data_IF_320382191401
#
_entry.id   IF_320382191401
#
_cell.length_a   1.000
_cell.length_b   1.000
_cell.length_c   1.000
_cell.angle_alpha   90.00
_cell.angle_beta   90.00
_cell.angle_gamma   90.00
#
_symmetry.space_group_name_H-M   'P 1'
#
loop_
_entity.id
_entity.type
_entity.pdbx_description
1 polymer ?
#
# COMPACT_ATOMS: atom_id res chain seq x y z
N UNK A 1 88.05 13.39 -14.28
CA UNK A 1 87.60 13.64 -13.00
C UNK A 1 86.04 13.29 -13.24
N UNK A 2 85.55 12.63 -12.86
CA UNK A 2 84.12 11.52 -13.10
C UNK A 2 82.90 12.90 -13.07
N UNK A 3 82.10 12.44 -14.46
CA UNK A 3 80.94 13.09 -14.07
C UNK A 3 79.92 12.73 -13.12
N UNK A 4 79.35 12.48 -12.49
CA UNK A 4 78.25 11.82 -12.06
C UNK A 4 77.02 12.26 -12.87
N UNK A 5 76.19 11.11 -13.41
CA UNK A 5 74.81 11.19 -13.75
C UNK A 5 73.96 11.02 -12.71
N UNK A 6 72.88 12.28 -12.24
CA UNK A 6 71.89 11.88 -11.50
C UNK A 6 71.12 11.54 -12.05
N UNK A 7 69.94 10.33 -11.88
CA UNK A 7 69.26 9.81 -12.48
C UNK A 7 67.31 10.02 -11.32
N UNK A 8 67.06 11.29 -12.33
CA UNK A 8 65.88 12.06 -11.40
C UNK A 8 64.86 10.34 -11.70
N UNK A 9 64.10 10.16 -10.33
CA UNK A 9 63.26 9.32 -10.54
C UNK A 9 61.63 10.33 -10.20
N UNK A 10 61.26 10.34 -11.31
CA UNK A 10 59.52 10.68 -11.39
C UNK A 10 58.60 9.79 -10.64
N UNK A 11 58.05 9.74 -9.49
CA UNK A 11 56.84 9.18 -8.93
C UNK A 11 55.82 9.75 -9.21
N UNK A 12 55.26 8.99 -10.03
CA UNK A 12 53.88 9.39 -10.54
C UNK A 12 52.67 8.87 -9.51
N UNK A 13 51.96 9.94 -8.54
CA UNK A 13 51.11 8.98 -7.41
C UNK A 13 49.84 9.55 -8.59
N UNK A 14 49.29 8.12 -9.20
CA UNK A 14 47.68 7.77 -9.35
C UNK A 14 46.99 7.78 -8.45
N UNK A 15 46.31 8.97 -8.31
CA UNK A 15 44.97 9.08 -7.63
C UNK A 15 43.97 8.49 -7.92
N UNK A 16 43.63 7.33 -6.99
CA UNK A 16 42.61 6.38 -6.80
C UNK A 16 41.38 7.15 -6.62
N UNK A 17 40.60 7.55 -7.76
CA UNK A 17 39.05 8.36 -7.44
C UNK A 17 38.07 6.49 -7.01
N UNK A 18 37.86 6.62 -5.56
CA UNK A 18 36.82 5.47 -5.45
C UNK A 18 35.67 6.52 -5.69
N UNK A 19 34.89 5.69 -6.39
CA UNK A 19 34.10 6.50 -6.90
C UNK A 19 32.95 5.47 -6.16
N UNK A 20 32.24 6.13 -4.52
CA UNK A 20 31.46 5.56 -3.91
C UNK A 20 30.00 5.07 -4.89
N UNK A 21 29.69 3.91 -4.61
CA UNK A 21 28.03 3.51 -5.58
C UNK A 21 27.44 4.44 -4.88
N UNK A 22 26.71 5.19 -5.59
CA UNK A 22 25.54 5.83 -4.92
C UNK A 22 24.44 5.05 -4.99
N UNK A 23 24.28 4.72 -2.99
CA UNK A 23 23.79 4.44 -2.78
C UNK A 23 21.90 4.49 -3.62
N UNK A 24 21.51 3.84 -4.30
CA UNK A 24 19.71 3.36 -4.15
C UNK A 24 19.16 4.53 -3.45
N UNK A 25 18.91 5.73 -3.36
CA UNK A 25 18.41 6.73 -2.77
C UNK A 25 16.81 6.00 -1.89
N UNK A 26 17.75 5.45 -0.52
CA UNK A 26 16.43 4.64 0.26
C UNK A 26 15.34 5.19 0.43
N UNK A 27 14.14 4.76 0.27
CA UNK A 27 13.33 5.29 0.31
C UNK A 27 12.64 5.89 2.12
N UNK A 28 12.18 7.22 2.11
CA UNK A 28 11.47 7.48 3.35
C UNK A 28 10.84 6.48 3.70
N UNK A 29 10.89 6.70 5.29
CA UNK A 29 10.19 5.11 5.76
C UNK A 29 8.44 5.94 5.56
N UNK A 30 7.74 5.14 5.33
CA UNK A 30 6.66 4.60 5.11
C UNK A 30 5.79 5.17 6.95
N UNK A 31 5.06 6.46 6.95
CA UNK A 31 4.68 6.83 8.15
C UNK A 31 2.72 6.01 8.23
N UNK A 32 2.45 7.26 9.39
CA UNK A 32 0.97 7.01 9.96
C UNK A 32 0.26 8.17 8.99
N UNK A 33 1.12 8.95 8.42
CA UNK A 33 -0.03 9.90 6.94
C UNK A 33 0.72 9.85 5.86
N UNK A 34 0.19 9.44 5.11
CA UNK A 34 0.72 9.43 3.48
C UNK A 34 -0.60 10.21 2.29
N UNK A 35 0.37 10.85 1.96
CA UNK A 35 -0.64 12.24 0.63
C UNK A 35 -0.03 12.27 -0.42
N UNK A 36 0.81 11.13 -1.21
CA UNK A 36 2.09 11.61 -1.82
C UNK A 36 1.09 11.47 -3.60
N UNK A 37 -0.02 11.18 -3.81
CA UNK A 37 -0.43 10.93 -4.63
C UNK A 37 -1.44 12.35 -4.79
N UNK A 38 -1.93 13.09 -3.79
CA UNK A 38 -2.86 14.01 -3.88
C UNK A 38 -2.06 14.94 -3.82
N UNK A 39 -0.77 15.25 -3.03
CA UNK A 39 0.01 16.18 -3.30
C UNK A 39 1.28 16.29 -4.20
N UNK A 40 1.69 14.91 -4.77
CA UNK A 40 2.62 15.16 -5.65
C UNK A 40 2.36 14.49 -7.14
N UNK A 41 1.08 14.52 -7.38
CA UNK A 41 0.30 13.73 -8.69
C UNK A 41 0.62 12.09 -9.21
N UNK A 42 0.59 11.94 -10.34
CA UNK A 42 0.70 10.71 -11.04
C UNK A 42 2.39 10.02 -10.86
N UNK A 43 2.00 8.77 -10.88
CA UNK A 43 3.23 7.51 -10.26
C UNK A 43 3.05 6.47 -11.35
N UNK A 44 3.92 6.16 -11.62
CA UNK A 44 3.69 4.37 -12.40
C UNK A 44 2.44 3.64 -11.80
N UNK A 45 2.94 3.97 -10.66
CA UNK A 45 1.79 2.62 -9.65
C UNK A 45 1.34 3.82 -8.45
N UNK A 46 0.37 3.78 -8.26
CA UNK A 46 -0.34 4.52 -7.24
C UNK A 46 -1.03 3.40 -5.95
N UNK A 47 -0.71 3.53 -4.72
CA UNK A 47 -1.12 2.75 -3.98
C UNK A 47 -2.15 3.70 -2.88
N UNK A 48 -3.28 2.88 -2.86
CA UNK A 48 -4.27 3.77 -2.25
C UNK A 48 -4.57 2.31 -0.56
N UNK A 49 -4.78 3.27 0.66
CA UNK A 49 -4.71 2.61 2.11
C UNK A 49 -6.22 2.71 2.56
N UNK A 50 -6.80 1.92 3.01
CA UNK A 50 -7.87 2.01 3.97
C UNK A 50 -7.52 1.33 4.95
N UNK A 51 -7.48 2.02 6.03
CA UNK A 51 -7.17 1.75 7.71
C UNK A 51 -8.05 0.97 8.17
N UNK A 52 -7.96 0.30 9.28
CA UNK A 52 -9.48 0.20 10.27
C UNK A 52 -9.63 1.22 11.51
N UNK A 53 -10.82 0.52 12.26
CA UNK A 53 -11.27 1.70 13.20
C UNK A 53 -10.14 2.19 14.02
N UNK A 54 -10.39 2.82 14.44
CA UNK A 54 -10.33 3.75 15.47
C UNK A 54 -8.38 3.50 15.16
N UNK A 55 -7.59 3.15 13.99
CA UNK A 55 -6.18 3.26 13.82
C UNK A 55 -5.73 4.55 13.49
N UNK A 56 -4.58 5.36 13.67
CA UNK A 56 -3.71 6.58 13.67
C UNK A 56 -4.01 6.94 12.55
N UNK A 57 -4.79 8.13 12.37
CA UNK A 57 -4.31 8.96 10.87
C UNK A 57 -4.76 8.46 10.06
N UNK A 58 -4.00 8.06 8.61
CA UNK A 58 -4.48 7.60 7.21
C UNK A 58 -3.97 6.48 6.80
N UNK A 59 -2.66 5.96 7.59
CA UNK A 59 -2.20 4.36 7.57
C UNK A 59 -1.99 3.65 8.48
N UNK A 60 -2.63 3.92 9.29
CA UNK A 60 -2.83 3.30 10.50
C UNK A 60 -0.80 3.33 11.24
N UNK A 61 -0.70 2.45 12.40
CA UNK A 61 0.52 2.46 13.18
C UNK A 61 1.25 1.13 12.35
N UNK A 62 2.93 1.09 12.21
CA UNK A 62 3.08 0.04 11.45
C UNK A 62 3.60 -1.25 12.72
N UNK A 63 3.31 -0.82 13.87
CA UNK A 63 3.40 -1.73 15.38
C UNK A 63 2.28 -2.92 14.93
N UNK A 64 1.12 -2.23 14.36
CA UNK A 64 -0.47 -3.16 14.96
C UNK A 64 -0.63 -3.11 13.84
N UNK A 65 -0.59 -2.27 12.34
CA UNK A 65 -1.85 -2.13 11.48
C UNK A 65 -0.64 -2.39 10.06
N UNK A 66 -1.37 -3.66 9.27
CA UNK A 66 -0.73 -4.07 7.77
C UNK A 66 -0.60 -2.66 7.23
N UNK A 67 -0.99 -1.51 7.31
CA UNK A 67 -0.43 0.06 6.45
C UNK A 67 0.53 -0.23 5.59
N UNK A 68 1.39 0.48 7.06
CA UNK A 68 3.15 1.14 6.43
C UNK A 68 3.64 0.35 6.29
N UNK A 69 3.64 -1.45 6.79
CA UNK A 69 4.45 -2.50 6.30
C UNK A 69 4.40 -2.86 4.81
N UNK A 70 3.18 -3.15 4.57
CA UNK A 70 2.22 -3.27 2.66
C UNK A 70 2.84 -2.15 1.92
N UNK A 71 2.66 -0.65 2.34
CA UNK A 71 3.54 0.40 1.77
C UNK A 71 4.80 0.18 1.35
N UNK A 72 5.58 0.23 2.33
CA UNK A 72 7.02 -0.30 2.77
C UNK A 72 7.56 -1.41 1.73
N UNK A 73 6.99 -2.34 1.74
CA UNK A 73 7.26 -3.38 0.90
C UNK A 73 7.16 -3.34 -1.18
N UNK A 74 5.85 -2.20 -1.29
CA UNK A 74 5.94 -1.86 -2.47
C UNK A 74 6.76 -1.32 -3.03
N UNK A 75 7.37 0.09 -2.13
CA UNK A 75 7.90 0.78 -2.21
C UNK A 75 9.66 0.15 -2.40
N UNK A 76 9.89 -0.56 -1.73
CA UNK A 76 11.23 -1.70 -1.16
C UNK A 76 11.05 -2.69 -2.77
N UNK A 77 10.22 -2.97 -3.68
CA UNK A 77 10.06 -3.89 -4.30
C UNK A 77 10.11 -2.99 -5.39
N UNK A 78 8.79 -2.01 -6.18
CA UNK A 78 8.92 -0.80 -7.28
C UNK A 78 9.99 0.14 -7.47
N UNK A 79 10.39 0.77 -6.27
CA UNK A 79 11.37 1.98 -5.73
C UNK A 79 10.72 3.07 -5.88
N UNK A 80 10.95 3.65 -4.88
CA UNK A 80 9.69 5.35 -4.37
C UNK A 80 9.78 6.05 -5.02
N UNK A 81 10.48 6.16 -6.42
CA UNK A 81 10.33 6.90 -7.51
C UNK A 81 9.05 6.68 -8.54
N UNK A 82 8.83 5.22 -8.12
CA UNK A 82 7.72 4.72 -9.33
C UNK A 82 6.25 4.18 -8.66
N UNK A 83 6.17 4.57 -7.42
CA UNK A 83 5.41 4.07 -6.53
C UNK A 83 4.59 5.42 -5.72
N UNK A 84 3.51 6.28 -5.53
CA UNK A 84 3.39 6.93 -4.71
C UNK A 84 1.85 6.16 -3.58
N UNK A 85 2.29 6.75 -2.59
CA UNK A 85 1.37 6.15 -1.26
C UNK A 85 0.50 7.37 -1.05
N UNK A 86 -1.01 6.46 -0.53
CA UNK A 86 -1.97 7.22 -0.46
C UNK A 86 -2.70 6.64 0.33
N UNK A 87 -2.92 7.45 1.74
CA UNK A 87 -4.01 7.02 3.20
C UNK A 87 -4.90 7.69 3.05
N UNK A 88 -6.60 6.59 2.67
CA UNK A 88 -7.82 6.95 2.51
C UNK A 88 -7.97 8.12 4.28
N UNK A 89 -8.43 9.44 3.75
CA UNK A 89 -8.46 10.22 4.90
C UNK A 89 -9.89 9.12 5.27
N UNK A 90 -10.68 8.81 5.59
CA UNK A 90 -11.81 8.82 6.75
C UNK A 90 -11.91 8.45 8.08
N UNK A 91 -13.08 8.84 8.93
CA UNK A 91 -12.87 9.00 10.12
C UNK A 91 -12.66 7.43 10.90
N UNK A 92 -12.57 6.38 10.76
CA UNK A 92 -12.88 5.10 11.12
C UNK A 92 -13.78 4.64 12.18
N UNK A 93 -14.74 5.05 11.84
CA UNK A 93 -15.40 5.01 13.32
C UNK A 93 -15.59 3.36 13.81
N UNK A 94 -15.72 3.22 14.98
CA UNK A 94 -16.24 1.72 15.49
C UNK A 94 -17.43 1.49 15.38
N UNK A 95 -18.93 2.11 15.53
CA UNK A 95 -19.86 2.52 15.04
C UNK A 95 -20.48 2.34 13.56
N UNK A 96 -19.46 2.85 12.62
CA UNK A 96 -19.97 2.63 11.01
C UNK A 96 -19.52 1.03 10.60
N UNK A 97 -19.22 0.18 11.69
CA UNK A 97 -19.22 -1.11 11.03
C UNK A 97 -20.34 -1.70 11.19
N UNK A 98 -21.73 -0.94 12.52
CA UNK A 98 -22.75 -1.56 12.38
C UNK A 98 -23.95 -1.08 11.02
N UNK A 99 -23.17 -0.14 10.45
CA UNK A 99 -24.04 0.55 9.07
C UNK A 99 -24.12 -0.63 7.70
N UNK A 100 -25.17 -0.91 7.60
CA UNK A 100 -25.33 -1.49 6.10
C UNK A 100 -23.95 -1.23 5.11
N UNK A 101 -23.43 -2.63 4.69
CA UNK A 101 -21.79 -2.72 4.10
C UNK A 101 -20.89 -2.62 5.05
N UNK A 102 -20.91 -2.62 6.22
CA UNK A 102 -19.94 -2.13 7.16
C UNK A 102 -18.77 -1.26 6.98
N UNK A 103 -19.39 -0.07 6.23
CA UNK A 103 -18.75 1.33 6.91
C UNK A 103 -19.47 2.71 6.51
N UNK A 104 -19.14 4.18 6.73
CA UNK A 104 -19.86 5.23 6.29
C UNK A 104 -19.87 4.99 4.74
N UNK A 105 -21.36 5.10 4.19
CA UNK A 105 -21.65 5.23 3.08
C UNK A 105 -20.97 6.57 2.38
N UNK A 106 -20.90 7.32 2.69
CA UNK A 106 -20.38 9.14 2.79
C UNK A 106 -19.29 8.96 2.15
N UNK A 107 -17.94 8.10 3.30
CA UNK A 107 -16.66 8.08 3.05
C UNK A 107 -16.21 6.81 2.27
N UNK A 108 -16.87 5.84 1.94
CA UNK A 108 -16.95 5.12 1.09
C UNK A 108 -17.22 5.58 -0.48
N UNK A 109 -18.14 6.76 -0.82
CA UNK A 109 -18.66 7.39 -1.85
C UNK A 109 -17.23 8.71 -2.01
N UNK A 110 -16.49 8.84 -0.88
CA UNK A 110 -15.30 9.73 -1.17
C UNK A 110 -13.86 8.93 -1.55
N UNK A 111 -13.74 7.62 -1.46
CA UNK A 111 -13.09 6.70 -1.70
C UNK A 111 -13.13 6.28 -2.89
N UNK A 112 -14.18 6.01 -3.27
CA UNK A 112 -14.76 5.86 -4.62
C UNK A 112 -14.68 7.03 -5.90
N UNK A 113 -14.93 8.44 -5.32
CA UNK A 113 -14.51 9.63 -5.90
C UNK A 113 -12.31 9.84 -5.69
N UNK A 114 -11.87 9.74 -5.19
CA UNK A 114 -10.26 9.79 -5.07
C UNK A 114 -10.14 8.32 -6.13
N UNK A 115 -10.40 7.02 -6.46
CA UNK A 115 -10.23 6.14 -7.26
C UNK A 115 -10.47 6.78 -8.78
N UNK A 116 -11.67 7.41 -8.70
CA UNK A 116 -11.93 8.28 -10.01
C UNK A 116 -10.91 8.97 -10.92
N UNK A 117 -11.18 9.97 -9.17
CA UNK A 117 -10.20 10.97 -9.83
C UNK A 117 -8.16 10.37 -10.36
N UNK A 118 -7.97 9.62 -9.56
CA UNK A 118 -6.81 8.74 -10.20
C UNK A 118 -6.49 8.14 -11.34
N UNK A 119 -7.97 7.35 -11.71
CA UNK A 119 -8.22 6.86 -13.13
C UNK A 119 -8.10 7.76 -14.26
N UNK A 120 -8.69 8.79 -13.84
CA UNK A 120 -9.19 10.01 -14.58
C UNK A 120 -7.54 11.24 -14.71
N UNK A 121 -7.13 11.05 -14.18
CA UNK A 121 -5.89 12.39 -14.00
C UNK A 121 -4.36 11.23 -14.36
N UNK A 122 -4.55 9.97 -14.10
CA UNK A 122 -3.46 9.03 -14.15
C UNK A 122 -3.82 8.12 -14.95
N UNK A 123 -3.86 7.87 -16.20
CA UNK A 123 -5.04 6.67 -17.00
C UNK A 123 -3.77 5.93 -17.18
N UNK A 124 -2.40 6.36 -17.63
CA UNK A 124 -1.23 5.20 -17.16
C UNK A 124 -0.60 4.63 -16.31
N UNK A 125 -1.30 4.77 -15.52
CA UNK A 125 -0.94 4.14 -13.65
C UNK A 125 -1.70 2.96 -13.33
N UNK A 126 -1.02 2.13 -12.73
CA UNK A 126 -1.60 1.13 -12.23
C UNK A 126 -2.04 1.46 -10.30
N UNK A 127 -3.31 1.05 -10.49
CA UNK A 127 -4.00 1.36 -9.39
C UNK A 127 -3.73 0.02 -8.32
N UNK A 128 -3.51 -0.47 -7.00
CA UNK A 128 -3.04 -0.89 -6.19
C UNK A 128 -3.80 -0.40 -4.88
N UNK A 129 -5.02 -1.16 -4.85
CA UNK A 129 -5.66 -1.07 -2.91
C UNK A 129 -5.26 -1.46 -2.46
N UNK A 130 -5.03 -1.04 -0.50
CA UNK A 130 -4.95 -1.99 0.76
C UNK A 130 -5.87 -2.01 1.68
N UNK A 131 -6.48 -2.45 2.54
CA UNK A 131 -7.02 -2.36 3.31
C UNK A 131 -7.11 -3.16 4.74
N UNK A 132 -7.64 -2.83 5.73
CA UNK A 132 -7.68 -3.22 6.85
C UNK A 132 -9.21 -3.32 7.31
N UNK A 133 -9.58 -4.53 8.07
CA UNK A 133 -10.61 -4.56 9.39
C UNK A 133 -11.83 -3.60 8.26
N UNK A 134 -11.87 -2.56 9.02
CA UNK A 134 -13.54 -1.32 8.56
C UNK A 134 -12.45 -1.01 7.26
N UNK A 135 -11.58 -0.49 6.95
CA UNK A 135 -11.55 -0.37 5.67
C UNK A 135 -11.60 -1.05 3.84
N UNK A 136 -11.72 -2.83 4.79
CA UNK A 136 -12.05 -3.96 3.56
C UNK A 136 -13.05 -3.36 3.06
N UNK A 137 -14.14 -3.07 4.11
CA UNK A 137 -15.50 -3.00 4.30
C UNK A 137 -15.75 -1.66 3.03
N UNK A 138 -14.94 -0.73 3.40
CA UNK A 138 -14.96 0.58 2.85
C UNK A 138 -14.30 0.45 1.64
N UNK A 139 -13.77 -0.51 1.15
CA UNK A 139 -12.99 -0.96 -0.56
C UNK A 139 -13.85 -1.87 -0.78
N UNK A 140 -14.96 -2.13 -0.55
CA UNK A 140 -16.04 -3.06 -0.96
C UNK A 140 -17.06 -1.96 -1.76
N UNK A 141 -17.05 -0.99 -0.89
CA UNK A 141 -18.31 -0.18 -1.22
C UNK A 141 -18.16 0.61 -2.33
N UNK A 142 -16.56 1.00 -2.06
CA UNK A 142 -16.12 2.23 -3.41
C UNK A 142 -15.94 1.71 -4.23
N UNK A 143 -15.64 0.20 -4.47
CA UNK A 143 -15.23 -0.71 -5.59
C UNK A 143 -15.94 -1.19 -6.39
N UNK A 144 -17.52 -1.51 -5.58
CA UNK A 144 -18.56 -2.75 -6.47
C UNK A 144 -19.39 -1.95 -7.24
N UNK A 145 -19.55 -0.80 -7.74
CA UNK A 145 -20.21 0.44 -8.47
C UNK A 145 -19.21 1.17 -9.28
N UNK A 146 -17.67 1.04 -9.25
CA UNK A 146 -16.96 2.01 -10.09
C UNK A 146 -17.54 2.00 -11.46
N UNK A 147 -17.13 2.59 -12.23
CA UNK A 147 -17.11 2.68 -13.64
C UNK A 147 -15.88 1.32 -14.55
N UNK A 148 -16.24 0.23 -15.17
CA UNK A 148 -15.41 -0.35 -15.45
C UNK A 148 -14.23 -0.30 -16.10
N UNK A 149 -14.23 1.12 -16.71
CA UNK A 149 -12.67 1.65 -16.92
C UNK A 149 -11.84 1.88 -16.09
N UNK A 150 -12.33 2.40 -14.89
CA UNK A 150 -11.46 2.37 -13.38
C UNK A 150 -11.37 0.82 -12.75
N UNK A 151 -12.38 0.26 -12.66
CA UNK A 151 -11.96 -0.93 -12.16
C UNK A 151 -10.83 -1.58 -12.89
N UNK A 152 -10.52 -1.79 -14.25
CA UNK A 152 -9.40 -1.63 -15.50
C UNK A 152 -8.01 -1.98 -15.18
N UNK A 153 -8.02 0.00 -14.19
CA UNK A 153 -6.93 0.07 -14.18
C UNK A 153 -6.21 -0.49 -12.50
N UNK A 154 -7.67 -0.38 -11.77
CA UNK A 154 -6.86 -1.43 -10.45
C UNK A 154 -6.24 -2.88 -10.68
N UNK A 155 -5.00 -3.09 -10.55
CA UNK A 155 -4.47 -4.22 -11.29
C UNK A 155 -4.59 -5.09 -9.97
N UNK A 156 -4.14 -4.90 -8.56
CA UNK A 156 -4.65 -6.16 -7.28
C UNK A 156 -4.88 -4.99 -6.06
N UNK A 157 -5.90 -5.63 -5.25
CA UNK A 157 -6.61 -5.55 -3.97
C UNK A 157 -6.15 -6.60 -3.15
N UNK A 158 -5.61 -5.99 -1.64
CA UNK A 158 -5.09 -6.58 -0.89
C UNK A 158 -6.09 -6.19 0.76
N UNK A 159 -7.03 -7.34 1.13
CA UNK A 159 -7.75 -6.90 2.77
C UNK A 159 -7.36 -7.91 3.60
N UNK A 160 -6.74 -7.06 4.79
CA UNK A 160 -6.26 -8.15 5.92
C UNK A 160 -7.92 -8.17 6.94
N UNK A 161 -8.08 -9.03 7.59
CA UNK A 161 -9.58 -8.91 8.41
C UNK A 161 -10.41 -8.31 8.21
N UNK A 162 -10.86 -8.96 6.74
CA UNK A 162 -12.44 -8.34 5.83
C UNK A 162 -13.67 -8.46 6.57
N UNK A 163 -14.39 -7.61 7.62
CA UNK A 163 -15.28 -7.30 7.90
C UNK A 163 -16.24 -7.79 7.17
N UNK A 164 -16.44 -8.03 5.56
CA UNK A 164 -17.72 -8.35 4.88
C UNK A 164 -17.12 -9.59 3.73
N UNK A 165 -16.02 -10.17 4.46
CA UNK A 165 -15.76 -11.78 3.67
C UNK A 165 -17.23 -12.44 3.73
N UNK A 166 -18.08 -13.08 4.80
CA UNK A 166 -18.32 -13.62 4.91
C UNK A 166 -19.96 -12.87 3.65
N UNK A 167 -19.98 -11.85 4.17
CA UNK A 167 -21.33 -11.19 3.68
C UNK A 167 -21.18 -11.21 2.04
N UNK A 168 -20.03 -10.43 1.44
CA UNK A 168 -20.19 -10.72 0.34
C UNK A 168 -19.62 -11.50 -0.49
N UNK A 169 -19.16 -13.13 0.18
CA UNK A 169 -18.78 -14.39 -0.50
C UNK A 169 -17.40 -14.20 -0.89
N UNK A 170 -16.68 -13.95 0.17
CA UNK A 170 -14.75 -13.56 -0.07
C UNK A 170 -14.61 -12.93 -1.48
N UNK A 171 -15.23 -12.29 -2.12
CA UNK A 171 -14.87 -11.40 -3.04
C UNK A 171 -15.59 -9.67 -2.55
N UNK A 172 -15.02 -8.75 -3.40
CA UNK A 172 -15.65 -7.62 -3.52
C UNK A 172 -16.65 -7.65 -4.94
N UNK A 173 -18.13 -7.80 -4.57
CA UNK A 173 -19.07 -7.48 -5.59
C UNK A 173 -18.52 -6.83 -6.92
N UNK A 174 -18.81 -7.23 -8.52
CA UNK A 174 -18.50 -6.85 -9.64
C UNK A 174 -17.09 -6.85 -9.75
N UNK A 175 -16.70 -6.90 -8.55
CA UNK A 175 -14.63 -6.72 -8.89
C UNK A 175 -14.07 -8.36 -9.50
N UNK A 176 -13.10 -8.35 -10.40
CA UNK A 176 -12.37 -9.62 -10.28
C UNK A 176 -11.84 -10.64 -9.34
N UNK A 177 -11.89 -11.17 -8.72
CA UNK A 177 -11.58 -12.22 -8.04
C UNK A 177 -10.08 -12.52 -8.03
N UNK A 178 -9.88 -12.72 -9.48
CA UNK A 178 -8.04 -12.89 -9.35
C UNK A 178 -7.57 -11.53 -8.70
N UNK A 179 -8.19 -10.39 -8.94
CA UNK A 179 -7.06 -9.10 -8.68
C UNK A 179 -7.65 -8.76 -7.32
N UNK A 180 -8.14 -9.88 -6.19
CA UNK A 180 -8.38 -9.94 -5.06
C UNK A 180 -7.86 -11.05 -4.24
N UNK A 181 -7.38 -10.56 -3.23
CA UNK A 181 -6.73 -11.20 -2.09
C UNK A 181 -7.15 -10.88 -0.47
N UNK A 182 -8.31 -11.79 0.32
CA UNK A 182 -8.19 -11.39 1.68
C UNK A 182 -7.85 -12.19 1.95
N UNK A 183 -6.95 -11.94 3.57
CA UNK A 183 -6.63 -12.46 3.97
C UNK A 183 -7.10 -12.29 5.71
N UNK A 184 -7.48 -13.71 5.91
CA UNK A 184 -8.35 -14.32 7.28
C UNK A 184 -7.06 -15.15 8.06
N UNK A 185 -6.44 -14.34 9.09
CA UNK A 185 -6.13 -15.18 10.21
C UNK A 185 -6.50 -16.40 10.57
N UNK A 186 -6.40 -17.46 11.14
CA UNK A 186 -7.12 -18.34 12.30
C UNK A 186 -7.43 -18.04 13.00
N UNK A 187 -8.86 -18.21 13.33
CA UNK A 187 -9.40 -17.70 14.38
C UNK A 187 -10.18 -16.46 14.55
N UNK A 188 -9.68 -15.21 13.27
CA UNK A 188 -10.33 -14.15 13.17
C UNK A 188 -11.49 -14.42 12.77
N UNK A 189 -12.87 -14.31 13.72
CA UNK A 189 -14.17 -14.25 13.79
C UNK A 189 -14.84 -12.98 12.80
N UNK A 190 -14.10 -11.81 12.49
CA UNK A 190 -14.60 -11.19 11.91
C UNK A 190 -14.64 -11.72 10.82
N UNK A 191 -13.72 -11.96 10.00
CA UNK A 191 -13.54 -12.35 8.97
C UNK A 191 -15.27 -13.67 8.32
N UNK A 192 -15.70 -13.99 9.60
CA UNK A 192 -17.29 -15.04 10.08
C UNK A 192 -18.06 -14.17 10.20
N UNK A 193 -18.16 -12.60 10.14
CA UNK A 193 -19.32 -12.11 9.83
C UNK A 193 -19.42 -11.54 11.42
N UNK A 194 -18.67 -12.23 12.40
CA UNK A 194 -18.51 -11.42 13.84
C UNK A 194 -17.66 -10.29 14.14
N UNK A 195 -18.40 -9.24 14.60
CA UNK A 195 -17.48 -8.22 15.07
C UNK A 195 -16.60 -7.93 16.28
N UNK A 196 -16.51 -9.37 16.79
CA UNK A 196 -15.96 -9.02 18.11
C UNK A 196 -14.41 -9.36 17.84
N UNK A 197 -13.93 -8.54 18.61
CA UNK A 197 -12.74 -7.91 18.45
C UNK A 197 -11.69 -9.07 18.81
N UNK A 198 -10.83 -9.69 18.24
CA UNK A 198 -10.09 -10.75 18.89
C UNK A 198 -8.50 -10.89 18.58
N UNK A 199 -7.65 -11.61 19.35
CA UNK A 199 -5.86 -11.59 19.52
C UNK A 199 -5.80 -12.10 18.03
N UNK A 200 -6.12 -12.43 16.79
CA UNK A 200 -6.15 -12.87 15.55
C UNK A 200 -6.21 -12.00 14.75
N UNK A 201 -7.55 -11.41 14.91
CA UNK A 201 -7.70 -10.04 14.42
C UNK A 201 -6.37 -9.20 14.08
N UNK A 202 -6.29 -8.63 15.29
CA UNK A 202 -5.53 -7.66 15.65
C UNK A 202 -3.94 -7.79 16.20
N UNK A 203 -3.66 -9.55 15.87
CA UNK A 203 -2.35 -9.86 16.08
C UNK A 203 -2.08 -9.99 14.60
N UNK A 204 -1.82 -8.81 13.87
CA UNK A 204 -1.42 -8.87 12.39
C UNK A 204 -0.30 -9.45 13.10
N UNK A 205 0.74 -10.46 11.85
CA UNK A 205 2.04 -10.54 12.10
C UNK A 205 2.26 -10.44 10.14
N UNK A 206 3.10 -9.81 9.77
CA UNK A 206 3.49 -10.18 8.30
C UNK A 206 3.26 -11.47 8.24
N UNK A 207 3.04 -12.08 7.42
CA UNK A 207 2.54 -13.37 6.39
C UNK A 207 3.57 -13.27 5.39
N UNK A 208 4.14 -14.49 5.02
CA UNK A 208 5.07 -14.39 3.85
C UNK A 208 4.39 -14.01 2.78
N UNK A 209 2.99 -13.82 2.36
CA UNK A 209 2.49 -13.68 1.35
C UNK A 209 1.39 -12.53 1.11
N UNK A 210 2.46 -11.47 1.45
CA UNK A 210 2.26 -9.93 1.38
C UNK A 210 3.11 -9.67 -0.54
N UNK A 211 3.91 -10.80 -0.57
CA UNK A 211 4.50 -11.30 -1.99
C UNK A 211 2.87 -10.89 -3.59
N UNK A 212 1.57 -11.00 -2.72
CA UNK A 212 0.91 -10.81 -4.00
C UNK A 212 0.95 -9.52 -4.65
N UNK A 213 1.43 -8.76 -4.34
CA UNK A 213 1.86 -7.51 -5.34
C UNK A 213 2.98 -8.01 -6.35
N UNK A 214 4.00 -8.88 -5.69
CA UNK A 214 5.28 -8.72 -6.36
C UNK A 214 5.15 -10.02 -7.46
N UNK A 215 3.89 -10.92 -7.28
CA UNK A 215 3.87 -12.23 -8.58
C UNK A 215 3.22 -11.51 -9.29
N UNK A 216 2.95 -10.53 -10.05
CA UNK A 216 2.06 -9.95 -11.39
C UNK A 216 2.94 -9.61 -12.54
N UNK A 217 4.16 -10.14 -12.78
CA UNK A 217 5.05 -10.07 -14.01
C UNK A 217 4.44 -10.59 -15.24
#
# INVERSE_FOLDING_TARGET
MSILAVASIVVFLASLVTASPLSARQCEPVGTVEHEYSLGGCKPIIFFYARGSTETLNMGNATYSPGPPTAQGLQDTYGCSNIAIEGIDYAALVTTNYLPGGADPVEALAMKALLIDAATKCPNSSLLVGAYSQGAALTHRAIENLPKKVMNLISGVVMYGDTQNLQDNGRIPNFSKAKTLIICNEGDVICAGNLTITYPHIGWRPLGDDTFFVNEE
#
